data_IF_912449802741
#
_entry.id   IF_912449802741
#
_cell.length_a   1.000
_cell.length_b   1.000
_cell.length_c   1.000
_cell.angle_alpha   90.00
_cell.angle_beta   90.00
_cell.angle_gamma   90.00
#
_symmetry.space_group_name_H-M   'P 1'
#
loop_
_entity.id
_entity.type
_entity.pdbx_description
1 polymer ?
#
# COMPACT_ATOMS: atom_id res chain seq x y z
N UNK A 1 36.87 -49.81 -37.18
CA UNK A 1 37.82 -49.98 -35.43
C UNK A 1 37.15 -49.41 -34.68
N UNK A 2 37.13 -49.80 -33.60
CA UNK A 2 36.07 -49.69 -32.53
C UNK A 2 36.14 -48.56 -31.36
N UNK A 3 35.88 -47.95 -30.36
CA UNK A 3 35.16 -48.65 -29.03
C UNK A 3 33.76 -48.15 -28.37
N UNK A 4 33.25 -49.15 -27.76
CA UNK A 4 31.87 -49.21 -26.65
C UNK A 4 31.93 -48.09 -25.14
N UNK A 5 30.95 -47.72 -25.34
CA UNK A 5 30.55 -47.86 -23.69
C UNK A 5 28.58 -48.23 -23.35
N UNK A 6 28.38 -49.16 -23.16
CA UNK A 6 27.04 -49.93 -22.22
C UNK A 6 27.24 -49.97 -20.90
N UNK A 7 26.53 -49.41 -20.21
CA UNK A 7 25.55 -50.07 -18.77
C UNK A 7 25.06 -48.49 -17.83
N UNK A 8 24.00 -48.57 -17.51
CA UNK A 8 23.37 -49.63 -16.89
C UNK A 8 22.44 -48.85 -16.32
N UNK A 9 20.98 -49.57 -15.94
CA UNK A 9 19.76 -48.92 -15.11
C UNK A 9 19.83 -47.72 -13.98
N UNK A 10 19.00 -46.75 -14.26
CA UNK A 10 17.98 -46.07 -12.65
C UNK A 10 17.16 -45.56 -13.45
N UNK A 11 16.07 -45.11 -12.89
CA UNK A 11 14.73 -45.79 -13.22
C UNK A 11 14.21 -43.99 -13.46
N UNK A 12 13.33 -44.37 -14.57
CA UNK A 12 11.84 -43.70 -15.12
C UNK A 12 11.26 -43.06 -13.86
N UNK A 13 12.03 -41.84 -13.07
CA UNK A 13 10.96 -41.18 -12.74
C UNK A 13 9.60 -40.74 -13.94
N UNK A 14 8.70 -41.67 -13.60
CA UNK A 14 7.26 -41.19 -13.99
C UNK A 14 7.17 -39.72 -14.19
N UNK A 15 6.95 -39.02 -15.32
CA UNK A 15 6.45 -37.44 -15.39
C UNK A 15 5.13 -37.43 -14.66
N UNK A 16 4.80 -37.23 -13.59
CA UNK A 16 3.50 -36.82 -12.57
C UNK A 16 3.36 -35.58 -13.56
N UNK A 17 1.84 -35.25 -14.36
CA UNK A 17 1.85 -34.67 -15.14
C UNK A 17 0.82 -33.55 -14.83
N UNK A 18 0.16 -34.01 -13.31
CA UNK A 18 -0.94 -33.51 -12.91
C UNK A 18 -0.42 -32.30 -11.65
N UNK A 19 0.74 -32.35 -11.08
CA UNK A 19 0.90 -31.29 -9.90
C UNK A 19 1.14 -30.13 -10.26
N UNK A 20 1.52 -29.86 -11.71
CA UNK A 20 2.16 -28.70 -11.30
C UNK A 20 0.80 -27.60 -12.23
N UNK A 21 -0.12 -28.75 -12.82
CA UNK A 21 -1.44 -28.03 -13.45
C UNK A 21 -2.27 -27.32 -12.08
N UNK A 22 -2.34 -28.08 -10.89
CA UNK A 22 -2.85 -28.03 -9.66
C UNK A 22 -2.85 -26.28 -9.30
N UNK A 23 -1.54 -26.25 -8.85
CA UNK A 23 -0.81 -25.17 -8.02
C UNK A 23 -1.11 -23.89 -8.85
N UNK A 24 -1.04 -24.52 -10.30
CA UNK A 24 -1.35 -22.85 -11.13
C UNK A 24 -2.62 -22.64 -10.99
N UNK A 25 -3.56 -23.18 -11.07
CA UNK A 25 -4.87 -23.31 -10.97
C UNK A 25 -5.93 -22.02 -9.23
N UNK A 26 -4.74 -23.25 -7.85
CA UNK A 26 -5.36 -22.39 -6.98
C UNK A 26 -4.68 -21.21 -6.89
N UNK A 27 -3.25 -20.61 -7.57
CA UNK A 27 -2.63 -19.07 -7.49
C UNK A 27 -3.86 -18.44 -7.93
N UNK A 28 -4.17 -18.60 -9.48
CA UNK A 28 -4.77 -18.12 -10.36
C UNK A 28 -6.29 -17.54 -9.46
N UNK A 29 -7.19 -18.77 -8.57
CA UNK A 29 -8.27 -18.11 -8.07
C UNK A 29 -7.76 -17.36 -6.33
N UNK A 30 -6.97 -17.92 -6.07
CA UNK A 30 -6.63 -16.31 -5.48
C UNK A 30 -6.49 -15.21 -5.87
N UNK A 31 -5.76 -14.90 -7.14
CA UNK A 31 -5.42 -13.77 -7.12
C UNK A 31 -6.98 -13.02 -8.07
N UNK A 32 -8.02 -14.22 -8.64
CA UNK A 32 -8.86 -13.54 -8.76
C UNK A 32 -10.30 -13.28 -7.47
N UNK A 33 -10.26 -14.14 -6.27
CA UNK A 33 -10.61 -13.30 -5.16
C UNK A 33 -10.67 -12.54 -4.71
N UNK A 34 -8.84 -11.95 -4.24
CA UNK A 34 -8.27 -11.16 -3.82
C UNK A 34 -8.00 -9.86 -4.66
N UNK A 35 -8.51 -10.04 -5.51
CA UNK A 35 -8.54 -8.47 -6.64
C UNK A 35 -9.82 -8.04 -6.92
N UNK A 36 -11.16 -9.20 -6.73
CA UNK A 36 -12.29 -8.88 -6.40
C UNK A 36 -12.81 -8.21 -5.11
N UNK A 37 -12.39 -8.90 -4.21
CA UNK A 37 -12.55 -8.15 -2.76
C UNK A 37 -12.03 -6.97 -2.83
N UNK A 38 -10.22 -7.15 -3.48
CA UNK A 38 -9.82 -5.47 -2.99
C UNK A 38 -10.85 -4.49 -3.94
N UNK A 39 -11.20 -4.69 -5.15
CA UNK A 39 -11.99 -3.80 -6.22
C UNK A 39 -13.18 -3.27 -5.27
N UNK A 40 -13.93 -3.93 -4.46
CA UNK A 40 -15.19 -3.87 -3.65
C UNK A 40 -14.84 -3.28 -2.40
N UNK A 41 -13.98 -3.22 -1.95
CA UNK A 41 -14.02 -2.75 -0.52
C UNK A 41 -13.25 -1.45 -0.58
N UNK A 42 -12.21 -1.17 -2.09
CA UNK A 42 -11.83 0.05 -2.03
C UNK A 42 -12.07 1.38 -3.15
N UNK A 43 -12.98 0.83 -3.16
CA UNK A 43 -13.68 1.99 -4.06
C UNK A 43 -15.48 2.31 -3.93
N UNK A 44 -15.42 1.87 -2.71
CA UNK A 44 -16.54 2.53 -1.86
C UNK A 44 -16.71 2.98 -0.38
N UNK A 45 -15.70 4.08 -0.23
CA UNK A 45 -15.55 4.65 0.98
C UNK A 45 -16.01 6.13 1.75
N UNK A 46 -17.52 6.11 0.61
CA UNK A 46 -17.95 7.38 0.73
C UNK A 46 -19.09 7.73 1.39
N UNK A 47 -19.83 6.31 1.32
CA UNK A 47 -21.06 6.63 2.55
C UNK A 47 -20.76 6.69 3.80
N UNK A 48 -19.60 6.03 4.57
CA UNK A 48 -19.48 5.84 5.64
C UNK A 48 -18.75 7.32 6.26
N UNK A 49 -18.19 8.06 5.51
CA UNK A 49 -17.61 9.19 5.77
C UNK A 49 -18.70 10.54 6.46
N UNK A 50 -19.59 10.21 5.99
CA UNK A 50 -20.63 11.54 6.23
C UNK A 50 -21.27 10.93 7.76
N UNK A 51 -21.74 9.47 8.10
CA UNK A 51 -21.88 8.82 9.46
C UNK A 51 -20.82 9.01 10.43
N UNK A 52 -19.86 9.11 9.96
CA UNK A 52 -18.44 9.05 11.01
C UNK A 52 -18.60 11.18 11.34
N UNK A 53 -18.95 12.03 10.48
CA UNK A 53 -18.54 13.34 10.84
C UNK A 53 -19.73 13.72 11.65
N UNK A 54 -21.12 13.34 11.75
CA UNK A 54 -22.26 13.50 12.86
C UNK A 54 -21.77 13.69 14.32
N UNK A 55 -20.11 13.21 14.71
CA UNK A 55 -19.60 12.79 16.14
C UNK A 55 -18.75 13.50 16.61
N UNK A 56 -18.02 14.30 15.68
CA UNK A 56 -16.64 15.27 15.72
C UNK A 56 -16.71 16.75 15.49
N UNK A 57 -16.05 17.43 16.80
CA UNK A 57 -15.65 18.83 16.42
C UNK A 57 -15.34 19.01 14.94
N UNK A 58 -15.98 20.02 14.69
CA UNK A 58 -15.58 21.29 13.39
C UNK A 58 -14.13 21.68 12.74
N UNK A 59 -13.35 21.58 14.07
CA UNK A 59 -11.96 21.68 13.99
C UNK A 59 -11.11 20.55 13.21
N UNK A 60 -11.95 19.80 13.16
CA UNK A 60 -11.22 18.33 12.78
C UNK A 60 -11.74 18.20 10.98
N UNK A 61 -12.73 18.65 10.91
CA UNK A 61 -13.65 18.57 8.95
C UNK A 61 -13.17 19.11 8.24
N UNK A 62 -11.89 19.74 7.94
CA UNK A 62 -11.92 20.16 6.33
C UNK A 62 -11.89 19.52 5.45
N UNK A 63 -11.99 17.95 5.89
CA UNK A 63 -11.94 17.09 4.89
C UNK A 63 -13.05 16.75 3.88
N UNK A 64 -13.79 17.78 3.68
CA UNK A 64 -15.51 18.35 2.82
C UNK A 64 -15.00 18.68 1.33
N UNK A 65 -14.00 19.09 1.38
CA UNK A 65 -13.23 19.54 -0.02
C UNK A 65 -12.69 18.60 -0.93
N UNK A 66 -12.90 17.39 -1.27
CA UNK A 66 -12.16 17.24 -2.53
C UNK A 66 -11.03 17.73 -3.71
N UNK A 67 -10.14 17.56 -3.18
CA UNK A 67 -8.76 18.60 -4.03
C UNK A 67 -7.97 17.18 -4.49
N UNK A 68 -7.22 18.16 -5.47
CA UNK A 68 -5.80 16.91 -6.26
C UNK A 68 -4.96 16.93 -5.33
N UNK A 69 -4.10 15.72 -5.33
CA UNK A 69 -2.59 15.54 -4.67
C UNK A 69 -1.70 15.04 -5.62
N UNK A 70 -1.87 15.05 -6.78
CA UNK A 70 -1.14 14.71 -7.75
C UNK A 70 -1.24 15.45 -9.10
N UNK A 71 -0.40 15.76 -10.09
CA UNK A 71 -0.36 16.48 -10.92
C UNK A 71 0.24 18.12 -11.15
N UNK A 72 -0.39 18.48 -12.45
CA UNK A 72 -0.16 20.33 -12.43
C UNK A 72 -1.27 20.59 -11.53
N UNK A 73 -2.57 20.19 -11.30
CA UNK A 73 -3.48 20.80 -10.74
C UNK A 73 -3.48 20.19 -8.98
N UNK A 74 -2.00 19.82 -8.78
CA UNK A 74 -2.04 19.53 -7.33
C UNK A 74 -2.54 21.14 -6.53
N UNK A 75 -2.80 21.17 -5.45
CA UNK A 75 -2.83 22.09 -4.52
C UNK A 75 -1.44 22.41 -4.06
N UNK A 76 -1.19 23.62 -3.19
CA UNK A 76 -0.11 24.29 -2.80
C UNK A 76 0.14 23.13 -1.64
N UNK A 77 -0.38 23.04 -0.80
CA UNK A 77 -0.41 22.13 0.12
C UNK A 77 0.36 21.00 0.07
N UNK A 78 0.06 20.28 -0.89
CA UNK A 78 0.06 19.05 -1.42
C UNK A 78 1.57 19.03 -2.26
N UNK A 79 1.92 20.13 -3.08
CA UNK A 79 3.07 19.93 -3.73
C UNK A 79 3.99 20.55 -2.56
N UNK A 80 4.13 21.48 -1.61
CA UNK A 80 4.90 21.38 -0.56
C UNK A 80 5.35 20.16 0.30
N UNK A 81 4.12 19.42 0.69
CA UNK A 81 4.43 18.39 1.40
C UNK A 81 5.05 17.80 0.82
N UNK A 82 5.05 16.91 -0.47
CA UNK A 82 5.68 16.16 -1.66
C UNK A 82 7.29 16.79 -1.89
N UNK A 83 7.35 18.33 -2.03
CA UNK A 83 8.58 18.47 -1.94
C UNK A 83 9.60 18.17 -0.60
N UNK A 84 9.08 18.14 0.33
CA UNK A 84 9.41 18.28 1.62
C UNK A 84 9.87 16.76 2.04
N UNK A 85 8.68 15.95 1.71
CA UNK A 85 9.19 14.34 2.07
C UNK A 85 8.67 13.49 0.86
N UNK A 86 9.13 13.10 -0.44
CA UNK A 86 9.18 12.01 -1.27
C UNK A 86 8.85 10.86 -0.49
N UNK A 87 8.71 10.14 -2.03
CA UNK A 87 8.40 8.89 -1.88
C UNK A 87 9.81 8.12 -2.29
N UNK A 88 9.93 6.79 -2.07
CA UNK A 88 11.09 6.11 -2.61
C UNK A 88 11.20 6.17 -4.14
N UNK A 89 10.28 6.16 -4.85
CA UNK A 89 9.42 5.93 -6.32
C UNK A 89 9.41 7.06 -6.81
N UNK A 90 9.39 8.55 -6.77
CA UNK A 90 8.85 9.54 -7.01
C UNK A 90 8.41 10.22 -5.68
N UNK A 91 7.77 11.62 -6.01
CA UNK A 91 7.14 12.76 -4.61
C UNK A 91 5.51 11.65 -4.96
N UNK A 92 5.00 11.49 -6.27
CA UNK A 92 3.87 11.24 -6.24
C UNK A 92 2.63 10.53 -5.17
N UNK A 93 1.73 10.42 -4.73
CA UNK A 93 1.16 9.80 -3.86
C UNK A 93 0.27 8.98 -4.60
N UNK A 94 0.53 8.01 -4.63
CA UNK A 94 0.06 6.80 -5.10
C UNK A 94 -1.09 6.13 -4.97
N UNK A 95 -1.65 6.13 -3.24
CA UNK A 95 -2.32 5.45 -2.57
C UNK A 95 -3.10 6.08 -1.58
N UNK A 96 -4.29 6.06 -1.27
CA UNK A 96 -4.99 6.83 -0.86
C UNK A 96 -4.59 6.40 1.01
N UNK A 97 -4.73 7.22 1.76
CA UNK A 97 -4.01 7.11 3.41
C UNK A 97 -2.77 7.32 3.59
N UNK A 98 -1.95 8.00 2.42
CA UNK A 98 -0.63 8.32 3.22
C UNK A 98 -0.60 9.76 3.46
N UNK A 99 0.23 9.40 4.87
CA UNK A 99 0.00 10.51 5.85
C UNK A 99 1.49 11.31 5.78
N UNK A 100 1.03 12.42 6.43
CA UNK A 100 2.28 13.48 6.55
C UNK A 100 2.31 13.58 8.09
N UNK A 101 3.34 13.85 8.38
CA UNK A 101 3.41 14.25 9.89
C UNK A 101 3.93 15.47 9.98
N UNK A 102 3.39 16.73 10.37
CA UNK A 102 4.01 18.56 10.14
C UNK A 102 4.07 18.24 11.90
N UNK A 103 5.28 19.03 12.22
CA UNK A 103 5.39 19.61 13.78
C UNK A 103 4.62 21.30 14.12
N UNK A 104 4.76 21.23 15.44
CA UNK A 104 4.09 22.59 15.92
C UNK A 104 4.90 24.24 15.13
N UNK A 105 5.77 24.07 14.40
CA UNK A 105 6.53 25.18 13.52
C UNK A 105 6.46 24.92 12.25
N UNK A 106 5.42 23.58 11.71
CA UNK A 106 4.79 23.60 10.29
C UNK A 106 6.21 23.06 9.56
N UNK A 107 7.26 22.13 10.27
CA UNK A 107 7.98 21.65 9.37
C UNK A 107 7.30 20.46 9.27
N UNK A 108 7.53 19.63 7.48
CA UNK A 108 7.54 18.31 7.58
C UNK A 108 8.44 17.08 8.18
N UNK A 109 7.91 16.40 9.23
CA UNK A 109 8.78 15.70 9.40
C UNK A 109 8.78 14.14 9.18
N UNK A 110 7.67 13.46 8.98
CA UNK A 110 7.59 12.42 8.14
C UNK A 110 6.63 11.78 7.36
N UNK A 111 6.85 11.10 5.95
CA UNK A 111 5.98 10.55 5.58
C UNK A 111 6.03 9.16 5.71
N UNK A 112 4.32 8.99 5.76
CA UNK A 112 4.15 7.40 5.96
C UNK A 112 2.97 6.59 4.38
N UNK A 113 3.71 5.43 5.05
CA UNK A 113 2.79 4.74 3.69
C UNK A 113 1.45 4.46 3.95
N UNK A 114 0.41 4.10 3.61
CA UNK A 114 -0.82 3.80 3.60
C UNK A 114 -0.71 2.70 4.99
N UNK A 115 -0.04 1.56 4.71
CA UNK A 115 0.18 0.40 5.57
C UNK A 115 0.63 0.61 6.82
N UNK A 116 1.12 2.02 7.22
CA UNK A 116 1.86 2.24 7.95
C UNK A 116 0.93 2.27 9.40
N UNK A 117 0.90 1.37 10.57
CA UNK A 117 0.27 1.18 11.86
C UNK A 117 -0.01 2.42 12.24
N UNK A 118 -0.75 3.18 12.54
CA UNK A 118 -0.92 4.37 14.17
C UNK A 118 0.06 4.67 15.04
N UNK A 119 -0.27 2.81 15.51
CA UNK A 119 0.86 2.97 16.70
C UNK A 119 2.17 3.02 16.34
N UNK A 120 2.68 2.68 15.13
CA UNK A 120 3.92 3.04 14.96
C UNK A 120 4.68 4.52 14.80
N UNK A 121 3.82 5.63 14.57
CA UNK A 121 3.76 6.68 14.70
C UNK A 121 3.99 7.74 15.75
N UNK A 122 2.87 6.83 17.26
CA UNK A 122 2.71 7.36 18.23
C UNK A 122 4.41 7.89 18.45
N UNK A 123 5.00 7.00 19.00
CA UNK A 123 6.13 7.30 19.64
C UNK A 123 7.03 8.56 18.77
N UNK A 124 6.84 8.75 17.57
CA UNK A 124 7.19 10.30 17.18
C UNK A 124 6.65 11.26 17.14
N UNK A 125 4.93 11.19 17.47
CA UNK A 125 4.00 12.20 17.82
C UNK A 125 4.63 12.26 19.19
N UNK A 126 4.72 11.81 20.49
CA UNK A 126 5.14 11.42 21.80
C UNK A 126 6.14 12.48 21.75
N UNK A 127 7.37 12.17 20.91
CA UNK A 127 8.77 12.88 21.09
C UNK A 127 8.34 14.33 20.66
N UNK A 128 7.78 14.74 19.82
CA UNK A 128 7.49 15.70 19.18
C UNK A 128 6.66 16.62 19.99
N UNK A 129 5.59 16.28 20.98
CA UNK A 129 5.15 16.82 22.30
C UNK A 129 5.88 17.19 23.32
N UNK A 130 6.92 16.05 23.10
CA UNK A 130 7.87 16.56 24.38
C UNK A 130 7.53 15.26 25.60
N UNK A 131 6.65 14.12 25.19
CA UNK A 131 5.78 13.74 26.75
C UNK A 131 6.62 12.00 26.21
N UNK A 132 7.17 11.87 25.89
CA UNK A 132 8.17 10.98 25.77
C UNK A 132 9.53 10.33 26.67
#
# INVERSE_FOLDING_TARGET
>A
MPTKNSSSHLPTKSRAPGLNRINGWFFSILFLGFGFLFFFFFKNPTQSLKEMAEGVPKSIYDITVKVEVNGKEATTLYKFLKSKKGGFFGDGIKWNFTKFLVDKDGKVVERYAPTTSPLKIEKTIQSLLGVA
#
